data_IF_582798205036
#
_entry.id   IF_582798205036
#
_cell.length_a   1.000
_cell.length_b   1.000
_cell.length_c   1.000
_cell.angle_alpha   90.00
_cell.angle_beta   90.00
_cell.angle_gamma   90.00
#
_symmetry.space_group_name_H-M   'P 1'
#
loop_
_entity.id
_entity.type
_entity.pdbx_description
1 polymer ?
#
# COMPACT_ATOMS: atom_id res chain seq x y z
N UNK A 1 -20.40 12.34 -32.04
CA UNK A 1 -18.33 11.22 -31.23
C UNK A 1 -18.61 10.79 -30.15
N UNK A 2 -19.95 11.18 -29.21
CA UNK A 2 -19.91 9.71 -28.07
C UNK A 2 -19.93 8.45 -28.72
N UNK A 3 -20.66 8.04 -29.48
CA UNK A 3 -21.30 6.57 -30.28
C UNK A 3 -19.96 5.70 -30.70
N UNK A 4 -18.94 6.31 -31.40
CA UNK A 4 -17.79 5.85 -31.65
C UNK A 4 -17.03 5.19 -30.67
N UNK A 5 -17.19 5.80 -29.53
CA UNK A 5 -16.28 5.43 -28.05
C UNK A 5 -16.78 3.88 -27.92
N UNK A 6 -18.41 4.23 -27.83
CA UNK A 6 -19.07 2.90 -27.13
C UNK A 6 -19.06 1.27 -28.01
N UNK A 7 -18.59 1.77 -29.55
CA UNK A 7 -18.33 0.20 -30.38
C UNK A 7 -16.61 0.13 -30.34
N UNK A 8 -16.26 0.61 -29.61
CA UNK A 8 -14.26 -0.01 -29.10
C UNK A 8 -14.37 -0.08 -28.70
N UNK A 9 -15.24 -0.63 -27.12
CA UNK A 9 -14.86 -1.38 -25.86
C UNK A 9 -15.75 -3.08 -26.60
N UNK A 10 -16.94 -2.62 -27.14
CA UNK A 10 -18.09 -3.94 -27.51
C UNK A 10 -17.01 -5.13 -27.95
N UNK A 11 -15.59 -4.46 -29.03
CA UNK A 11 -15.19 -4.92 -29.20
C UNK A 11 -13.60 -5.99 -28.82
N UNK A 12 -13.51 -5.82 -27.75
CA UNK A 12 -12.41 -6.23 -26.83
C UNK A 12 -13.35 -7.04 -25.52
N UNK A 13 -14.60 -6.72 -25.44
CA UNK A 13 -15.60 -7.70 -24.71
C UNK A 13 -15.70 -8.88 -24.88
N UNK A 14 -15.45 -9.55 -26.06
CA UNK A 14 -15.74 -11.11 -26.54
C UNK A 14 -14.46 -11.73 -25.99
N UNK A 15 -13.34 -11.07 -26.07
CA UNK A 15 -12.11 -11.55 -25.73
C UNK A 15 -11.37 -11.50 -23.99
N UNK A 16 -12.52 -10.62 -22.93
CA UNK A 16 -11.93 -10.52 -21.72
C UNK A 16 -12.87 -11.79 -20.60
N UNK A 17 -12.45 -12.93 -20.84
CA UNK A 17 -12.70 -13.84 -20.15
C UNK A 17 -12.73 -13.81 -18.42
N UNK A 18 -13.71 -13.79 -17.37
CA UNK A 18 -14.17 -13.08 -16.81
C UNK A 18 -12.72 -13.63 -15.53
N UNK A 19 -11.53 -14.46 -15.64
CA UNK A 19 -10.42 -14.58 -15.05
C UNK A 19 -9.35 -13.36 -15.42
N UNK A 20 -9.29 -12.91 -16.39
CA UNK A 20 -8.78 -11.71 -17.39
C UNK A 20 -9.19 -10.25 -16.14
N UNK A 21 -10.73 -10.52 -16.03
CA UNK A 21 -10.94 -9.15 -14.86
C UNK A 21 -10.26 -9.60 -13.68
N UNK A 22 -9.94 -10.83 -12.93
CA UNK A 22 -9.47 -11.12 -12.05
C UNK A 22 -8.02 -10.80 -11.87
N UNK A 23 -7.23 -11.55 -12.96
CA UNK A 23 -6.23 -11.09 -13.25
C UNK A 23 -5.68 -9.28 -13.39
N UNK A 24 -6.23 -8.35 -13.74
CA UNK A 24 -6.09 -7.15 -13.74
C UNK A 24 -5.79 -6.59 -12.23
N UNK A 25 -7.01 -6.86 -11.69
CA UNK A 25 -7.19 -6.63 -10.41
C UNK A 25 -6.25 -7.43 -9.41
N UNK A 26 -5.70 -8.05 -9.23
CA UNK A 26 -4.57 -8.91 -8.94
C UNK A 26 -3.17 -8.10 -9.27
N UNK A 27 -2.63 -7.85 -10.43
CA UNK A 27 -2.28 -7.03 -10.63
C UNK A 27 -1.97 -5.39 -10.59
N UNK A 28 -2.80 -4.84 -10.46
CA UNK A 28 -3.04 -3.45 -10.13
C UNK A 28 -2.75 -3.28 -8.48
N UNK A 29 -3.70 -4.83 -7.85
CA UNK A 29 -3.03 -4.77 -6.08
C UNK A 29 -1.59 -5.10 -6.26
N UNK A 30 -0.73 -5.28 -6.63
CA UNK A 30 0.27 -5.58 -6.77
C UNK A 30 1.58 -4.54 -7.19
N UNK A 31 1.08 -3.86 -8.08
CA UNK A 31 1.73 -2.87 -8.53
C UNK A 31 1.59 -1.54 -7.39
N UNK A 32 0.42 -1.42 -6.95
CA UNK A 32 0.59 -0.61 -5.13
C UNK A 32 0.94 -1.04 -4.30
N UNK A 33 0.56 -1.80 -3.70
CA UNK A 33 1.76 -2.47 -3.08
C UNK A 33 3.31 -2.56 -3.24
N UNK A 34 3.94 -2.82 -4.04
CA UNK A 34 4.80 -2.96 -4.50
C UNK A 34 5.57 -1.26 -4.40
N UNK A 35 4.18 -0.37 -4.96
CA UNK A 35 4.96 1.23 -5.06
C UNK A 35 4.55 1.58 -3.09
N UNK A 36 3.86 1.22 -2.26
CA UNK A 36 3.41 1.34 -0.91
C UNK A 36 5.01 0.58 0.19
N UNK A 37 5.67 -0.47 -0.50
CA UNK A 37 7.03 -0.52 -0.18
C UNK A 37 7.99 0.34 -0.83
N UNK A 38 8.19 0.53 -1.99
CA UNK A 38 9.33 1.34 -2.46
C UNK A 38 9.06 2.95 -2.04
N UNK A 39 7.89 3.12 -1.23
CA UNK A 39 7.97 4.35 -0.61
C UNK A 39 8.82 5.01 0.14
N UNK A 40 9.55 6.27 0.41
CA UNK A 40 10.74 6.52 0.62
C UNK A 40 12.31 6.05 0.06
N UNK A 41 12.19 5.17 -0.33
CA UNK A 41 13.48 4.46 -0.80
C UNK A 41 14.11 5.12 -2.07
N UNK A 42 13.69 6.61 -2.46
CA UNK A 42 14.73 7.04 -3.68
C UNK A 42 14.44 8.65 -3.45
N UNK A 43 15.42 9.64 -3.98
CA UNK A 43 15.13 10.81 -3.69
C UNK A 43 14.58 11.18 -4.80
N UNK A 44 13.96 10.38 -5.68
CA UNK A 44 12.57 11.09 -7.23
C UNK A 44 11.68 11.49 -6.60
N UNK A 45 11.44 13.07 -6.87
CA UNK A 45 10.41 13.33 -6.97
C UNK A 45 8.97 13.09 -6.19
N UNK A 46 8.54 12.05 -6.68
CA UNK A 46 7.54 11.54 -6.37
C UNK A 46 7.29 10.20 -5.06
N UNK A 47 8.57 9.94 -5.02
CA UNK A 47 9.08 8.77 -3.99
C UNK A 47 8.67 9.24 -2.43
N UNK A 48 9.31 10.31 -2.51
CA UNK A 48 8.71 10.67 -0.66
C UNK A 48 7.47 10.94 -0.46
N UNK A 49 6.43 11.38 -1.40
CA UNK A 49 5.15 11.58 -1.62
C UNK A 49 4.44 10.45 -0.91
N UNK A 50 5.30 9.25 -0.96
CA UNK A 50 4.61 7.82 -0.38
C UNK A 50 5.31 7.66 0.98
N UNK A 51 4.71 7.95 1.81
CA UNK A 51 5.18 7.73 3.52
C UNK A 51 4.48 6.98 4.43
N UNK A 52 4.76 6.69 5.20
CA UNK A 52 4.14 5.73 6.11
C UNK A 52 3.96 7.29 7.93
N UNK A 53 5.42 7.83 7.90
CA UNK A 53 5.24 8.48 8.74
C UNK A 53 6.15 10.14 8.30
N UNK A 54 6.11 10.99 8.68
CA UNK A 54 6.38 12.31 8.09
C UNK A 54 6.29 12.86 9.79
N UNK A 55 7.61 13.41 10.16
CA UNK A 55 7.83 14.67 11.29
C UNK A 55 8.80 15.66 10.56
N UNK A 56 8.49 16.83 10.98
CA UNK A 56 8.16 18.03 10.79
C UNK A 56 8.50 19.14 11.49
N UNK A 57 9.76 20.03 11.66
CA UNK A 57 9.48 21.10 12.63
C UNK A 57 8.44 22.26 12.28
N UNK A 58 8.03 22.56 12.85
CA UNK A 58 6.66 23.77 12.71
C UNK A 58 6.71 24.47 13.51
N UNK A 59 6.38 25.91 13.47
CA UNK A 59 6.46 26.08 15.53
C UNK A 59 4.94 26.42 15.10
N UNK A 60 3.91 26.16 16.19
CA UNK A 60 2.91 26.52 16.30
C UNK A 60 2.28 26.93 17.70
N UNK A 61 1.18 27.31 17.86
CA UNK A 61 0.32 27.90 19.41
C UNK A 61 0.55 26.38 20.10
N UNK A 62 1.00 26.61 21.24
CA UNK A 62 0.79 25.10 22.10
C UNK A 62 -0.41 25.31 22.65
N UNK A 63 -0.52 23.83 22.86
CA UNK A 63 -2.13 23.53 23.48
C UNK A 63 -2.17 23.41 24.70
N UNK A 64 -2.51 24.01 25.94
CA UNK A 64 -2.92 23.51 27.21
C UNK A 64 -3.51 22.55 27.31
N UNK A 65 -3.35 21.95 28.37
CA UNK A 65 -4.22 20.74 28.64
C UNK A 65 -3.84 20.53 30.25
N UNK A 66 -5.34 20.01 30.62
CA UNK A 66 -5.31 19.87 32.53
C UNK A 66 -4.36 18.83 32.91
N UNK A 67 -4.29 17.95 31.90
CA UNK A 67 -3.48 16.32 32.44
C UNK A 67 -1.90 16.98 31.91
N UNK A 68 -1.48 18.06 31.73
CA UNK A 68 -0.50 18.12 31.61
C UNK A 68 0.83 18.97 33.42
N UNK A 69 1.84 18.52 33.76
CA UNK A 69 1.96 18.69 34.83
C UNK A 69 2.94 19.62 34.71
N UNK A 70 3.83 20.39 33.62
CA UNK A 70 4.26 21.24 33.35
C UNK A 70 4.26 21.64 32.12
N UNK A 71 3.22 22.52 31.89
CA UNK A 71 3.20 23.20 30.49
C UNK A 71 4.35 23.96 29.72
N UNK A 72 5.16 24.48 31.08
CA UNK A 72 6.56 25.61 30.32
C UNK A 72 7.56 25.03 29.61
N UNK A 73 7.23 23.40 29.76
CA UNK A 73 8.06 22.53 28.79
C UNK A 73 8.13 22.76 27.38
N UNK A 74 7.31 23.47 26.66
CA UNK A 74 6.93 24.00 25.27
C UNK A 74 8.19 24.84 25.06
N UNK A 75 8.25 25.92 25.95
CA UNK A 75 9.20 26.86 25.55
C UNK A 75 10.57 26.52 25.75
N UNK A 76 11.18 25.22 26.58
CA UNK A 76 12.74 24.93 26.46
C UNK A 76 12.73 23.92 25.11
N UNK A 77 11.47 23.22 24.49
CA UNK A 77 11.27 22.51 23.86
C UNK A 77 12.04 23.44 22.06
N UNK A 78 10.46 24.36 22.19
CA UNK A 78 10.89 25.57 21.17
C UNK A 78 12.27 26.65 20.94
N UNK A 79 12.94 26.73 22.65
CA UNK A 79 14.25 27.38 22.25
C UNK A 79 15.26 26.64 21.52
N UNK A 80 15.16 24.70 21.82
CA UNK A 80 16.11 24.05 21.30
C UNK A 80 15.78 24.16 19.44
N UNK A 81 14.58 23.71 19.21
CA UNK A 81 14.00 23.39 17.89
C UNK A 81 14.80 24.49 17.22
N UNK A 82 14.16 26.07 17.73
CA UNK A 82 14.76 27.46 17.03
C UNK A 82 14.16 27.44 16.30
N UNK A 83 14.81 27.36 14.93
CA UNK A 83 14.03 28.14 13.57
C UNK A 83 14.28 26.62 12.51
N UNK A 84 14.46 25.64 13.23
CA UNK A 84 14.35 24.41 12.54
C UNK A 84 13.31 24.11 11.26
N UNK A 85 13.80 23.52 10.13
CA UNK A 85 12.70 23.56 9.28
C UNK A 85 12.66 21.81 8.55
N UNK A 86 13.80 21.16 8.97
CA UNK A 86 13.85 19.53 8.72
C UNK A 86 12.56 19.15 8.67
N UNK A 87 11.97 17.95 7.53
CA UNK A 87 11.27 17.10 7.63
C UNK A 87 12.17 15.71 7.26
N UNK A 88 11.80 14.87 7.87
CA UNK A 88 11.79 13.54 8.16
C UNK A 88 10.61 12.76 7.24
N UNK A 89 10.45 11.75 6.46
CA UNK A 89 9.73 11.14 5.89
C UNK A 89 9.86 9.35 6.34
N UNK A 90 9.57 8.26 6.65
CA UNK A 90 10.08 7.26 6.93
C UNK A 90 8.90 6.23 5.84
N UNK A 91 9.09 5.56 4.79
CA UNK A 91 9.06 4.53 4.19
C UNK A 91 9.34 3.16 4.83
N UNK A 92 8.81 1.92 4.40
CA UNK A 92 9.05 0.70 4.49
C UNK A 92 10.66 0.28 4.54
N UNK A 93 11.23 0.57 3.43
CA UNK A 93 12.51 0.13 3.16
C UNK A 93 13.23 1.33 3.56
N UNK A 94 13.26 2.67 3.94
CA UNK A 94 13.78 4.21 3.92
C UNK A 94 13.38 5.18 4.55
N UNK A 95 14.31 5.74 4.81
CA UNK A 95 13.97 7.16 5.41
C UNK A 95 14.18 8.46 4.15
N UNK A 96 13.73 9.21 4.00
CA UNK A 96 13.91 10.66 3.14
C UNK A 96 13.94 11.78 4.39
N UNK A 97 14.90 12.84 3.90
CA UNK A 97 14.64 13.90 4.78
C UNK A 97 15.10 15.30 3.70
N UNK A 98 13.89 16.39 4.38
CA UNK A 98 14.21 17.38 3.52
C UNK A 98 15.04 18.02 4.39
N UNK A 99 16.19 18.91 4.03
CA UNK A 99 16.80 19.65 5.42
C UNK A 99 15.73 21.30 5.48
N UNK A 100 15.77 21.74 4.24
CA UNK A 100 15.64 23.08 4.46
C UNK A 100 14.09 23.50 3.07
N UNK A 101 13.29 22.06 3.61
CA UNK A 101 12.16 22.44 2.72
C UNK A 101 12.54 22.09 1.53
N UNK A 102 13.30 21.82 0.51
CA UNK A 102 13.30 21.75 -0.75
C UNK A 102 13.95 20.59 -1.33
N UNK A 103 15.05 20.01 -1.46
CA UNK A 103 15.25 18.79 -2.07
C UNK A 103 14.95 17.43 -0.95
N UNK A 104 15.26 16.19 -1.52
CA UNK A 104 14.65 15.07 -0.84
C UNK A 104 16.50 14.74 -0.77
N UNK A 105 16.40 13.89 0.32
CA UNK A 105 17.75 12.73 0.59
C UNK A 105 16.83 11.75 1.06
N UNK A 106 17.58 10.73 0.40
CA UNK A 106 16.95 9.13 0.78
C UNK A 106 18.00 8.15 0.90
N UNK A 107 17.83 7.62 2.23
CA UNK A 107 18.47 6.28 2.27
C UNK A 107 17.71 5.71 3.80
N UNK A 108 18.05 4.22 3.25
CA UNK A 108 18.30 3.51 4.71
C UNK A 108 18.88 3.35 5.51
N UNK A 109 19.92 4.08 5.30
CA UNK A 109 21.03 4.20 6.71
C UNK A 109 20.58 5.94 7.32
N UNK A 110 20.13 5.89 8.56
CA UNK A 110 19.77 6.91 9.07
C UNK A 110 21.32 7.80 8.94
N UNK A 111 22.22 6.92 9.52
CA UNK A 111 23.90 7.50 9.90
C UNK A 111 23.91 8.01 8.77
N UNK A 112 24.06 7.50 7.40
CA UNK A 112 24.20 8.69 6.26
C UNK A 112 23.17 9.56 6.41
N UNK A 113 22.04 9.98 6.65
CA UNK A 113 21.44 11.27 6.58
C UNK A 113 21.89 12.10 7.56
N UNK A 114 21.95 11.73 8.42
CA UNK A 114 22.13 12.74 9.64
C UNK A 114 23.79 13.41 9.21
N UNK A 115 24.48 12.76 8.76
CA UNK A 115 26.07 13.19 8.51
C UNK A 115 25.81 14.45 7.47
N UNK A 116 24.87 14.27 6.84
CA UNK A 116 24.38 15.41 5.65
C UNK A 116 23.59 16.16 6.22
N UNK A 117 23.40 16.36 7.73
CA UNK A 117 22.30 17.61 8.05
C UNK A 117 23.39 17.81 9.51
N UNK A 118 23.08 19.46 9.86
CA UNK A 118 23.94 20.26 10.88
C UNK A 118 23.08 20.37 11.94
N UNK A 119 23.49 20.09 13.06
CA UNK A 119 22.46 20.14 14.61
C UNK A 119 21.70 21.06 14.45
N UNK A 120 21.60 22.42 13.88
CA UNK A 120 20.95 23.99 13.52
C UNK A 120 19.89 23.08 13.33
N UNK A 121 20.01 22.18 12.15
CA UNK A 121 18.69 21.70 11.12
C UNK A 121 17.63 20.31 11.85
N UNK A 122 18.57 19.63 12.73
CA UNK A 122 18.07 18.32 13.38
C UNK A 122 18.31 18.77 15.39
N UNK A 123 17.98 19.43 15.71
CA UNK A 123 18.20 19.95 17.01
C UNK A 123 17.53 19.06 17.76
N UNK A 124 16.16 18.62 17.74
CA UNK A 124 15.50 17.37 18.26
C UNK A 124 15.97 15.90 17.63
N UNK A 125 16.26 15.70 16.70
CA UNK A 125 16.90 14.58 15.89
C UNK A 125 16.03 13.68 15.62
N UNK A 126 15.31 14.35 14.75
CA UNK A 126 13.99 13.68 14.04
C UNK A 126 14.39 12.51 13.22
N UNK A 127 15.44 12.76 12.82
CA UNK A 127 16.04 11.90 11.91
C UNK A 127 16.69 10.59 12.64
N UNK A 128 17.04 10.11 13.65
CA UNK A 128 16.98 9.02 14.79
C UNK A 128 15.66 8.67 15.01
N UNK A 129 14.42 9.55 15.71
CA UNK A 129 13.21 9.17 15.80
C UNK A 129 12.68 8.31 14.94
N UNK A 130 13.04 9.19 13.50
CA UNK A 130 12.47 8.56 11.81
C UNK A 130 13.21 6.99 12.08
N UNK A 131 14.27 6.77 12.11
CA UNK A 131 14.90 5.54 12.49
C UNK A 131 14.73 4.51 13.11
N UNK A 132 14.23 5.02 14.28
CA UNK A 132 13.27 4.45 15.56
C UNK A 132 12.62 3.39 14.96
N UNK A 133 11.02 4.47 14.39
CA UNK A 133 9.92 3.78 14.03
C UNK A 133 10.16 2.62 12.97
N UNK A 134 11.10 3.31 12.10
CA UNK A 134 11.59 1.75 11.01
C UNK A 134 11.96 0.98 11.18
N UNK A 135 12.89 1.09 11.83
CA UNK A 135 13.66 -0.40 12.51
C UNK A 135 12.89 -0.98 13.29
N UNK A 136 12.35 -0.70 14.51
CA UNK A 136 11.46 -1.45 15.57
C UNK A 136 10.28 -1.51 15.49
N UNK A 137 8.93 -0.64 14.13
CA UNK A 137 8.11 -0.71 14.78
C UNK A 137 7.79 -1.23 13.19
N UNK A 138 8.09 -1.03 11.93
CA UNK A 138 7.76 -1.00 10.66
C UNK A 138 8.33 -2.52 10.12
N UNK A 139 7.04 -3.23 9.58
CA UNK A 139 7.32 -5.06 9.43
C UNK A 139 7.03 -5.14 7.78
N UNK A 140 8.14 -4.80 6.88
CA UNK A 140 7.61 -4.98 5.28
C UNK A 140 7.33 -6.79 5.02
N UNK A 141 7.68 -7.73 5.82
CA UNK A 141 7.80 -8.68 4.97
C UNK A 141 6.56 -9.61 4.80
N UNK A 142 5.31 -9.23 5.81
CA UNK A 142 4.13 -9.49 5.23
C UNK A 142 3.69 -9.32 4.19
N UNK A 143 3.70 -8.46 3.59
CA UNK A 143 3.49 -7.26 2.45
C UNK A 143 4.54 -8.33 1.36
N UNK A 144 5.53 -8.71 1.12
CA UNK A 144 6.32 -8.97 0.64
C UNK A 144 5.51 -10.67 -0.03
N UNK A 145 5.27 -11.94 1.56
CA UNK A 145 5.03 -12.72 1.04
C UNK A 145 3.75 -12.81 0.60
N UNK A 146 2.74 -11.48 0.71
CA UNK A 146 1.55 -11.43 0.06
C UNK A 146 1.51 -11.20 -1.54
N UNK A 147 2.58 -10.18 -1.75
CA UNK A 147 2.72 -9.98 -2.96
C UNK A 147 3.01 -10.95 -3.78
N UNK A 148 3.87 -12.28 -3.63
CA UNK A 148 4.68 -13.15 -3.57
C UNK A 148 3.34 -14.46 -4.03
N UNK A 149 2.25 -14.24 -2.74
CA UNK A 149 1.10 -15.43 -3.27
C UNK A 149 0.22 -14.42 -4.10
N UNK A 150 0.10 -13.40 -4.09
CA UNK A 150 -0.69 -12.85 -5.09
C UNK A 150 -0.09 -12.94 -6.90
N UNK A 151 1.22 -13.02 -7.06
CA UNK A 151 2.00 -13.28 -8.03
C UNK A 151 1.50 -14.76 -8.71
N UNK A 152 1.78 -15.34 -7.48
CA UNK A 152 1.69 -16.88 -7.99
C UNK A 152 -0.24 -17.54 -8.41
N UNK A 153 -0.98 -16.54 -7.44
CA UNK A 153 -2.37 -16.66 -8.23
C UNK A 153 -2.56 -16.08 -9.47
N UNK A 154 -2.02 -14.90 -9.83
CA UNK A 154 -1.77 -14.52 -10.92
C UNK A 154 -1.62 -15.56 -11.88
N UNK A 155 -0.26 -15.94 -11.59
CA UNK A 155 -0.20 -17.36 -12.87
C UNK A 155 -0.76 -18.45 -12.92
N UNK A 156 -1.28 -19.24 -11.98
CA UNK A 156 -2.52 -19.89 -11.86
C UNK A 156 -3.20 -19.54 -12.76
N UNK A 157 -4.15 -18.49 -12.34
CA UNK A 157 -5.24 -17.83 -13.49
C UNK A 157 -4.89 -17.66 -14.59
N UNK A 158 -3.62 -17.64 -14.87
CA UNK A 158 -3.32 -17.46 -16.54
C UNK A 158 -3.50 -19.21 -17.25
N UNK A 159 -3.51 -19.77 -16.55
CA UNK A 159 -3.75 -21.51 -16.75
C UNK A 159 -5.11 -22.00 -17.16
N UNK A 160 -5.84 -20.55 -16.67
CA UNK A 160 -7.59 -21.13 -17.13
C UNK A 160 -7.98 -20.91 -18.40
N UNK A 161 -8.45 -21.50 -19.09
CA UNK A 161 -8.74 -21.84 -20.34
C UNK A 161 -9.70 -20.82 -21.06
N UNK A 162 -9.26 -20.13 -22.05
CA UNK A 162 -9.77 -19.17 -22.65
C UNK A 162 -11.20 -19.34 -23.04
N UNK A 163 -12.20 -18.05 -23.62
CA UNK A 163 -13.77 -18.32 -24.27
C UNK A 163 -12.72 -18.97 -25.71
N UNK A 164 -13.47 -20.17 -26.58
CA UNK A 164 -13.11 -20.28 -27.77
C UNK A 164 -14.28 -20.79 -28.63
N UNK A 165 -14.41 -20.29 -29.94
CA UNK A 165 -15.77 -20.38 -30.59
C UNK A 165 -15.40 -21.88 -31.14
N UNK A 166 -16.37 -22.95 -31.35
CA UNK A 166 -16.01 -24.34 -31.75
C UNK A 166 -16.95 -24.31 -32.77
N UNK A 167 -17.48 -24.87 -34.35
CA UNK A 167 -17.95 -24.58 -34.63
C UNK A 167 -18.79 -26.52 -34.82
N UNK A 168 -20.33 -26.40 -34.60
CA UNK A 168 -21.32 -27.60 -34.49
C UNK A 168 -21.28 -28.52 -35.90
N UNK A 169 -21.90 -29.84 -35.26
CA UNK A 169 -21.70 -30.36 -36.54
C UNK A 169 -22.74 -29.95 -37.59
N UNK A 170 -23.47 -28.97 -36.88
CA UNK A 170 -24.45 -28.25 -38.28
C UNK A 170 -24.62 -26.85 -38.73
N UNK A 171 -22.96 -26.45 -38.60
CA UNK A 171 -22.44 -25.10 -38.60
C UNK A 171 -22.89 -24.07 -38.16
N UNK A 172 -23.38 -24.21 -37.20
CA UNK A 172 -23.33 -22.78 -36.16
C UNK A 172 -22.55 -22.51 -35.07
N UNK A 173 -21.82 -21.76 -35.04
CA UNK A 173 -20.74 -20.84 -33.93
C UNK A 173 -21.04 -21.38 -32.36
N UNK A 174 -20.93 -22.12 -31.80
CA UNK A 174 -21.26 -22.35 -30.16
C UNK A 174 -19.77 -21.96 -29.21
N UNK A 175 -19.92 -20.94 -28.91
CA UNK A 175 -19.33 -20.03 -27.88
C UNK A 175 -18.96 -21.68 -26.64
N UNK A 176 -18.07 -22.09 -26.95
CA UNK A 176 -17.46 -23.18 -25.12
C UNK A 176 -17.09 -22.85 -24.71
N UNK A 177 -16.74 -22.94 -23.00
CA UNK A 177 -17.12 -22.00 -21.89
C UNK A 177 -15.92 -23.25 -21.48
N UNK A 178 -15.04 -23.74 -21.22
CA UNK A 178 -14.43 -24.52 -20.58
C UNK A 178 -13.77 -24.45 -19.28
N UNK A 179 -14.31 -25.50 -18.16
CA UNK A 179 -13.92 -25.27 -17.03
C UNK A 179 -12.61 -25.51 -16.41
N UNK A 180 -12.35 -24.61 -15.64
CA UNK A 180 -11.03 -24.28 -15.16
C UNK A 180 -10.88 -25.57 -13.86
N UNK A 181 -9.46 -25.95 -14.01
CA UNK A 181 -9.54 -27.39 -13.25
C UNK A 181 -9.88 -27.01 -11.92
N UNK A 182 -10.65 -27.72 -11.16
CA UNK A 182 -11.06 -27.91 -9.50
C UNK A 182 -9.87 -27.66 -8.69
N UNK A 183 -8.65 -28.19 -8.98
CA UNK A 183 -7.68 -28.15 -7.80
C UNK A 183 -6.50 -26.80 -7.84
N UNK A 184 -7.25 -26.34 -9.07
CA UNK A 184 -5.61 -25.00 -9.39
C UNK A 184 -6.80 -24.01 -8.97
N UNK A 185 -8.08 -24.09 -8.95
CA UNK A 185 -9.10 -22.76 -8.74
C UNK A 185 -9.01 -23.26 -7.05
N UNK A 186 -9.38 -24.21 -6.55
CA UNK A 186 -9.43 -24.09 -5.19
C UNK A 186 -7.96 -23.56 -4.03
N UNK A 187 -6.21 -24.18 -4.88
CA UNK A 187 -5.58 -23.81 -4.62
C UNK A 187 -5.42 -22.09 -4.18
N UNK A 188 -5.83 -21.18 -5.88
CA UNK A 188 -6.14 -20.39 -6.20
C UNK A 188 -6.77 -19.12 -5.27
N UNK A 189 -7.76 -19.78 -4.78
CA UNK A 189 -8.48 -19.34 -3.84
C UNK A 189 -7.63 -18.90 -2.15
N UNK A 190 -7.28 -20.69 -1.87
CA UNK A 190 -6.98 -20.10 -0.90
C UNK A 190 -5.37 -19.41 -0.62
N UNK A 191 -4.97 -19.26 -1.78
CA UNK A 191 -3.27 -18.20 -1.97
C UNK A 191 -3.74 -16.99 -1.57
N UNK A 192 -4.65 -16.40 -2.62
CA UNK A 192 -5.33 -15.32 -2.69
C UNK A 192 -6.02 -14.76 -1.58
N UNK A 193 -6.73 -15.57 -0.86
CA UNK A 193 -7.24 -15.38 0.38
C UNK A 193 -5.63 -15.34 1.61
N UNK A 194 -5.19 -16.19 1.88
CA UNK A 194 -3.91 -15.68 2.87
C UNK A 194 -2.92 -14.80 2.19
N UNK A 195 -2.96 -14.11 1.27
CA UNK A 195 -2.32 -12.97 0.95
C UNK A 195 -3.37 -11.64 1.03
N UNK A 196 -4.62 -11.32 0.71
CA UNK A 196 -5.31 -10.80 1.71
C UNK A 196 -5.68 -10.14 3.04
N UNK A 197 -5.03 -11.74 3.82
CA UNK A 197 -5.35 -11.56 5.70
C UNK A 197 -3.88 -10.87 5.60
N UNK A 198 -2.89 -10.96 4.78
CA UNK A 198 -1.71 -10.67 5.01
C UNK A 198 -1.73 -9.40 5.35
N UNK A 199 -2.45 -8.95 3.64
CA UNK A 199 -2.01 -7.20 3.37
C UNK A 199 -2.98 -6.95 4.62
N UNK A 200 -3.98 -7.00 5.17
CA UNK A 200 -5.10 -6.75 6.02
C UNK A 200 -4.64 -6.22 7.89
N UNK A 201 -3.47 -7.18 7.81
CA UNK A 201 -2.34 -7.09 9.24
C UNK A 201 -1.86 -6.39 9.13
N UNK A 202 -1.19 -5.81 7.48
CA UNK A 202 -0.37 -5.15 7.69
C UNK A 202 -0.50 -3.58 7.16
N UNK A 203 -1.38 -3.29 7.15
CA UNK A 203 -1.68 -2.34 6.57
C UNK A 203 -2.72 -1.62 8.10
N UNK A 204 -3.79 -2.80 8.65
CA UNK A 204 -3.83 -2.39 10.16
C UNK A 204 -2.67 -2.10 11.09
N UNK A 205 -1.40 -3.08 11.10
CA UNK A 205 -0.36 -2.34 11.68
C UNK A 205 0.23 -1.46 11.45
N UNK A 206 0.24 -0.77 10.19
CA UNK A 206 0.63 0.28 10.07
C UNK A 206 0.69 1.45 10.58
N UNK A 207 -1.57 1.54 10.22
CA UNK A 207 -1.83 2.76 10.24
C UNK A 207 -1.69 3.15 11.58
N UNK A 208 -1.82 1.99 12.50
CA UNK A 208 -2.48 2.35 13.70
C UNK A 208 -1.29 2.99 14.23
N UNK A 209 0.25 2.36 14.01
CA UNK A 209 1.39 2.90 14.12
C UNK A 209 2.12 3.81 14.27
N UNK A 210 1.58 4.36 12.98
CA UNK A 210 2.04 5.61 12.72
C UNK A 210 1.27 6.84 12.82
N UNK A 211 -0.34 6.57 13.41
CA UNK A 211 -1.30 7.16 14.22
C UNK A 211 -0.93 7.34 15.77
N UNK A 212 -0.38 6.30 15.88
CA UNK A 212 -0.11 6.35 17.85
C UNK A 212 1.51 7.26 17.58
N UNK A 213 2.14 7.20 16.74
CA UNK A 213 3.70 7.33 16.35
C UNK A 213 3.58 8.84 16.27
N UNK A 214 2.77 9.14 15.71
CA UNK A 214 2.61 10.88 15.38
C UNK A 214 1.97 11.83 16.22
N UNK A 215 0.87 10.71 16.81
CA UNK A 215 0.45 11.48 18.42
C UNK A 215 1.26 12.13 19.51
N UNK A 216 1.76 10.99 19.52
CA UNK A 216 3.14 10.86 20.51
C UNK A 216 4.21 12.23 20.55
N UNK A 217 4.05 12.20 18.94
CA UNK A 217 5.81 12.54 18.55
C UNK A 217 5.23 14.30 18.84
N UNK A 218 4.29 14.82 18.47
CA UNK A 218 3.57 16.11 18.06
C UNK A 218 3.15 16.69 19.84
N UNK A 219 2.28 15.81 20.41
CA UNK A 219 1.98 16.01 21.50
C UNK A 219 2.88 16.59 23.19
N UNK A 220 3.84 15.49 22.25
CA UNK A 220 5.78 15.61 23.40
C UNK A 220 6.36 17.11 22.73
N UNK A 221 6.37 17.12 21.62
CA UNK A 221 6.75 18.42 20.98
C UNK A 221 5.99 19.50 21.06
N UNK A 222 4.88 19.85 21.56
CA UNK A 222 3.96 20.59 21.78
C UNK A 222 4.51 22.08 21.40
N UNK A 223 4.03 22.32 20.29
CA UNK A 223 4.35 23.52 19.64
C UNK A 223 5.54 23.93 18.50
N UNK A 224 6.63 22.49 18.28
CA UNK A 224 7.74 22.78 18.07
C UNK A 224 7.67 21.99 16.39
N UNK A 225 6.89 20.12 16.86
CA UNK A 225 7.30 19.56 15.85
C UNK A 225 6.00 19.06 15.73
N UNK A 226 5.54 18.84 14.45
CA UNK A 226 4.40 18.36 13.63
C UNK A 226 4.74 16.80 13.12
N UNK A 227 3.63 15.72 13.32
CA UNK A 227 3.80 14.53 12.83
C UNK A 227 2.25 14.77 11.68
N UNK A 228 2.40 13.35 11.08
CA UNK A 228 1.31 13.23 10.25
C UNK A 228 1.65 11.94 9.40
N UNK A 229 0.42 11.47 9.24
CA UNK A 229 0.27 9.74 8.63
C UNK A 229 0.18 10.15 7.07
N UNK A 230 0.98 9.13 6.06
CA UNK A 230 0.97 9.55 4.76
C UNK A 230 -0.53 9.06 4.43
N UNK A 231 -1.13 9.72 3.47
CA UNK A 231 -2.45 9.42 2.89
C UNK A 231 -2.36 8.39 1.62
N UNK A 232 -1.20 8.75 1.09
CA UNK A 232 -1.33 8.23 -0.27
C UNK A 232 -0.57 6.49 0.05
N UNK A 233 -0.10 6.55 1.07
CA UNK A 233 0.38 5.36 1.60
C UNK A 233 -1.10 4.15 2.36
N UNK A 234 -1.79 5.08 2.71
CA UNK A 234 -3.10 4.23 3.29
C UNK A 234 -3.82 4.05 2.20
N UNK A 235 -4.02 5.07 1.13
CA UNK A 235 -4.61 4.66 -0.14
C UNK A 235 -4.16 3.03 -0.68
N UNK A 236 -3.09 3.56 -1.17
CA UNK A 236 -2.38 2.46 -1.14
C UNK A 236 -2.71 0.79 -0.70
N UNK A 237 -2.44 0.84 0.54
CA UNK A 237 -2.86 -0.28 1.26
C UNK A 237 -3.99 -0.98 1.37
N UNK A 238 -4.86 0.39 1.54
CA UNK A 238 -6.25 -0.39 1.42
C UNK A 238 -7.42 -0.45 0.66
N UNK A 239 -6.58 0.12 -0.85
CA UNK A 239 -7.46 -0.32 -1.94
C UNK A 239 -6.91 -1.51 -2.56
N UNK A 240 -5.13 -1.64 -2.61
CA UNK A 240 -5.52 -3.02 -2.60
C UNK A 240 -5.75 -4.34 -1.82
N UNK A 241 -6.06 -4.14 -0.73
CA UNK A 241 -6.31 -4.96 0.22
C UNK A 241 -8.39 -5.00 -0.20
N UNK A 242 -8.84 -4.33 -0.81
CA UNK A 242 -10.06 -4.30 -1.40
C UNK A 242 -10.02 -5.12 -2.19
N UNK A 243 -9.13 -4.47 -3.45
CA UNK A 243 -8.97 -4.95 -4.49
C UNK A 243 -9.01 -6.71 -4.41
N UNK A 244 -8.13 -7.37 -3.16
CA UNK A 244 -7.85 -8.98 -3.34
C UNK A 244 -9.22 -9.38 -2.82
N UNK A 245 -10.03 -8.86 -2.15
CA UNK A 245 -10.98 -9.27 -1.28
C UNK A 245 -12.22 -9.58 -2.62
N UNK A 246 -11.65 -8.53 -3.48
CA UNK A 246 -12.78 -8.70 -4.79
C UNK A 246 -12.34 -9.65 -5.63
N UNK A 247 -11.43 -9.76 -5.67
CA UNK A 247 -10.65 -11.11 -6.40
C UNK A 247 -11.18 -12.33 -5.68
N UNK A 248 -11.04 -12.60 -4.46
CA UNK A 248 -11.19 -13.71 -3.77
C UNK A 248 -12.76 -14.54 -3.79
N UNK A 249 -13.51 -13.08 -3.44
CA UNK A 249 -14.94 -13.43 -3.49
C UNK A 249 -15.01 -13.78 -4.82
N UNK A 250 -15.16 -12.96 -5.91
CA UNK A 250 -14.76 -13.35 -7.51
C UNK A 250 -14.33 -14.95 -7.85
N UNK A 251 -13.55 -15.56 -7.67
CA UNK A 251 -12.87 -16.73 -7.19
C UNK A 251 -14.24 -17.63 -6.34
N UNK A 252 -14.57 -17.26 -5.35
CA UNK A 252 -15.47 -18.26 -4.61
C UNK A 252 -16.89 -18.43 -5.72
N UNK A 253 -17.20 -17.22 -5.53
CA UNK A 253 -17.98 -17.44 -6.54
C UNK A 253 -18.24 -18.09 -7.88
N UNK A 254 -17.42 -18.03 -8.70
CA UNK A 254 -16.56 -18.95 -9.76
C UNK A 254 -16.94 -20.29 -9.23
N UNK A 255 -16.24 -20.60 -8.32
CA UNK A 255 -15.67 -22.13 -7.97
C UNK A 255 -17.76 -22.72 -7.52
N UNK A 256 -18.30 -22.16 -6.99
CA UNK A 256 -19.93 -22.14 -5.98
C UNK A 256 -20.62 -22.36 -7.50
N UNK A 257 -20.47 -21.87 -8.82
CA UNK A 257 -21.47 -21.54 -9.76
C UNK A 257 -21.04 -23.26 -10.72
N UNK A 258 -19.66 -23.51 -10.80
CA UNK A 258 -18.91 -24.76 -11.23
C UNK A 258 -20.02 -26.13 -10.79
N UNK A 259 -19.66 -25.97 -9.32
CA UNK A 259 -20.50 -26.92 -8.54
C UNK A 259 -21.84 -27.36 -8.69
N UNK A 260 -22.45 -26.36 -8.81
CA UNK A 260 -24.41 -26.00 -9.32
C UNK A 260 -24.40 -26.61 -10.66
N UNK A 261 -23.83 -25.82 -11.96
CA UNK A 261 -23.79 -26.26 -12.95
C UNK A 261 -23.39 -27.78 -12.95
N UNK A 262 -22.49 -28.32 -11.99
CA UNK A 262 -22.16 -29.55 -12.06
C UNK A 262 -23.26 -30.46 -11.82
N UNK A 263 -23.82 -29.94 -10.55
CA UNK A 263 -25.30 -30.89 -10.26
C UNK A 263 -26.67 -31.23 -10.81
N UNK A 264 -26.39 -29.82 -11.94
CA UNK A 264 -27.70 -29.71 -12.87
C UNK A 264 -27.19 -30.67 -13.67
N UNK A 265 -25.94 -30.62 -14.80
CA UNK A 265 -26.05 -31.43 -15.68
C UNK A 265 -26.09 -33.24 -15.36
N UNK A 266 -25.58 -33.35 -14.20
CA UNK A 266 -25.77 -35.02 -14.04
C UNK A 266 -27.29 -35.18 -13.43
#
# INVERSE_FOLDING_TARGET
>A
MATKFQLGWYRWVPFLGYHHVLMILIMIAIILLSLLLAGCSSSSPLIPGIFLLSLYYQRYTAAPDTAQVDYNVNNAIANIAGSARLQARVGYFGICVSPDGGSWLCSNNATTLANEVSVDQDPLNLIWLASQFKDMIVFPYLLIIAIIFAFICLLLLATFPGWHEEEDSEGSEREVKPFPSRPVSQVALAIIFIASIFVLVSVLWQHTASVAASIVAQDLANGSVLAGVGSSAMVMGWFSFTLLIIVTIGLLVMILSMQVLEHIMD
#
